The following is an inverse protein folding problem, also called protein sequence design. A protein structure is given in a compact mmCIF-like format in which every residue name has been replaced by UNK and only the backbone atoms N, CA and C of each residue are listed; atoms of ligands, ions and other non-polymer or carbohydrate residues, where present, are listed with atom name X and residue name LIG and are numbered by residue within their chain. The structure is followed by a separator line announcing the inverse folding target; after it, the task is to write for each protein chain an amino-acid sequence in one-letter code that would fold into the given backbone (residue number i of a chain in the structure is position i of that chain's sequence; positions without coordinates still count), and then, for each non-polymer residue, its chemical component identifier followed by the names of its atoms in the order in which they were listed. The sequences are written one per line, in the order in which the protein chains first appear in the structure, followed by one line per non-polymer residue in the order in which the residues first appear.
data_IF_454025619021
#
_entry.id   IF_454025619021
#
_cell.length_a   1.000
_cell.length_b   1.000
_cell.length_c   1.000
_cell.angle_alpha   90.00
_cell.angle_beta   90.00
_cell.angle_gamma   90.00
#
_symmetry.space_group_name_H-M   'P 1'
#
loop_
_entity.id
_entity.type
_entity.pdbx_description
1 polymer ?
#
# COMPACT_ATOMS: atom_id res chain seq x y z
N UNK A 1 18.91 -13.00 22.27
CA UNK A 1 18.67 -12.05 20.93
C UNK A 1 19.75 -10.76 21.10
N UNK A 2 19.90 -10.66 19.82
CA UNK A 2 21.29 -10.18 19.18
C UNK A 2 20.39 -8.57 18.62
N UNK A 3 20.79 -7.91 20.05
CA UNK A 3 20.96 -6.39 19.82
C UNK A 3 21.40 -5.17 19.14
N UNK A 4 20.94 -5.23 17.78
CA UNK A 4 21.59 -4.36 17.07
C UNK A 4 21.77 -2.89 17.68
N UNK A 5 23.23 -2.26 17.27
CA UNK A 5 23.62 -0.87 17.91
C UNK A 5 22.98 0.10 17.69
N UNK A 6 22.86 0.75 18.78
CA UNK A 6 22.04 2.07 18.12
C UNK A 6 22.20 2.88 17.15
N UNK A 7 23.02 2.60 16.98
CA UNK A 7 23.76 3.89 15.37
C UNK A 7 23.01 3.48 14.27
N UNK A 8 23.13 1.37 14.28
CA UNK A 8 22.98 0.58 12.93
C UNK A 8 20.92 1.33 13.04
N UNK A 9 20.27 0.78 13.90
CA UNK A 9 18.74 1.10 14.24
C UNK A 9 18.40 2.83 13.99
N UNK A 10 19.48 3.52 14.40
CA UNK A 10 18.97 4.67 14.14
C UNK A 10 19.31 5.15 12.41
N UNK A 11 20.07 4.65 11.46
CA UNK A 11 20.53 4.55 10.67
C UNK A 11 19.11 3.97 9.55
N UNK A 12 18.79 2.77 10.26
CA UNK A 12 17.54 2.19 9.57
C UNK A 12 16.34 3.24 9.70
N UNK A 13 16.13 3.40 10.93
CA UNK A 13 15.09 3.93 11.12
C UNK A 13 14.93 5.70 10.15
N UNK A 14 16.44 6.19 10.28
CA UNK A 14 16.40 7.23 8.96
C UNK A 14 16.37 7.21 7.70
N UNK A 15 16.46 5.98 7.11
CA UNK A 15 15.98 5.21 5.98
C UNK A 15 14.69 4.86 6.00
N UNK A 16 13.91 4.69 6.84
CA UNK A 16 12.60 4.45 6.36
C UNK A 16 11.85 5.86 6.58
N UNK A 17 12.12 6.57 7.27
CA UNK A 17 11.91 8.28 7.17
C UNK A 17 12.02 8.83 5.73
N UNK A 18 13.30 8.26 5.46
CA UNK A 18 13.29 9.04 3.68
C UNK A 18 12.49 8.34 2.84
N UNK A 19 12.26 7.00 2.80
CA UNK A 19 11.06 6.24 2.30
C UNK A 19 9.78 6.69 2.56
N UNK A 20 9.34 7.01 3.52
CA UNK A 20 8.11 7.34 3.70
C UNK A 20 7.54 8.80 2.63
N UNK A 21 8.71 9.77 2.40
CA UNK A 21 8.67 11.00 1.54
C UNK A 21 8.67 10.72 -0.05
N UNK A 22 8.88 9.65 -0.38
CA UNK A 22 8.79 9.32 -1.56
C UNK A 22 7.56 8.36 -1.96
N UNK A 23 7.17 8.48 -3.27
CA UNK A 23 5.80 7.85 -4.10
C UNK A 23 6.30 6.96 -5.02
N UNK A 24 6.14 5.70 -5.07
CA UNK A 24 5.95 5.39 -6.28
C UNK A 24 7.68 4.30 -6.70
N UNK A 25 7.84 4.74 -5.76
CA UNK A 25 9.67 4.66 -5.50
C UNK A 25 9.87 3.65 -4.24
N UNK A 26 11.61 2.99 -4.40
CA UNK A 26 11.98 1.65 -3.29
C UNK A 26 13.70 2.40 -3.23
N UNK A 27 13.54 3.49 -2.39
CA UNK A 27 14.82 4.07 -2.06
C UNK A 27 15.72 3.42 -1.04
N UNK A 28 15.02 2.36 -0.15
CA UNK A 28 15.76 1.27 0.74
C UNK A 28 17.03 0.37 0.03
N UNK A 29 16.84 -0.12 -1.61
CA UNK A 29 17.73 -0.63 -1.75
C UNK A 29 19.10 0.45 -1.81
N UNK A 30 18.56 1.16 -2.10
CA UNK A 30 20.00 2.27 -2.17
C UNK A 30 20.84 3.02 -1.14
N UNK A 31 19.91 2.75 0.06
CA UNK A 31 20.12 3.80 1.33
C UNK A 31 21.53 2.42 1.86
N UNK A 32 20.82 0.80 1.54
CA UNK A 32 21.35 -0.58 2.50
C UNK A 32 23.20 -0.15 1.43
N UNK A 33 23.89 0.07 1.94
CA UNK A 33 25.61 0.28 1.41
C UNK A 33 25.73 -1.39 1.76
N UNK A 34 27.15 -1.64 1.05
CA UNK A 34 27.80 -2.93 1.36
C UNK A 34 28.45 -2.80 2.81
N UNK A 35 29.29 -2.02 3.18
CA UNK A 35 29.14 -1.24 4.97
C UNK A 35 28.30 -1.64 5.50
N UNK A 36 27.08 -1.52 5.76
CA UNK A 36 25.71 -1.63 6.30
C UNK A 36 25.17 -3.14 6.08
N UNK A 37 25.02 -3.87 4.88
CA UNK A 37 25.10 -4.99 5.42
C UNK A 37 26.20 -5.67 5.80
N UNK A 38 27.81 -5.51 5.93
CA UNK A 38 28.24 -5.97 6.43
C UNK A 38 28.51 -5.99 8.02
N UNK A 39 27.86 -4.85 8.47
CA UNK A 39 27.14 -4.54 9.68
C UNK A 39 26.10 -5.11 10.52
N UNK A 40 25.18 -5.58 9.71
CA UNK A 40 23.70 -6.18 10.00
C UNK A 40 24.08 -7.51 10.26
N UNK A 41 25.05 -8.29 9.66
CA UNK A 41 25.33 -9.64 8.95
C UNK A 41 26.21 -10.09 10.62
N UNK A 42 27.34 -9.16 11.19
CA UNK A 42 27.27 -9.04 12.75
C UNK A 42 26.67 -9.62 14.06
N UNK A 43 25.61 -8.69 13.29
CA UNK A 43 24.26 -8.91 14.50
C UNK A 43 23.27 -9.36 14.58
N UNK A 44 23.01 -10.67 13.43
CA UNK A 44 22.23 -11.09 12.96
C UNK A 44 22.41 -12.80 12.83
N UNK A 45 21.92 -13.75 12.86
CA UNK A 45 22.00 -15.35 12.71
C UNK A 45 21.78 -15.71 10.97
N UNK A 46 22.04 -14.54 10.15
CA UNK A 46 21.92 -14.66 8.70
C UNK A 46 22.34 -15.68 8.30
N UNK A 47 22.83 -16.77 7.73
CA UNK A 47 24.09 -17.55 7.80
C UNK A 47 24.02 -17.35 5.86
N UNK A 48 25.37 -16.44 5.75
CA UNK A 48 25.78 -15.99 4.33
C UNK A 48 26.14 -17.45 3.45
N UNK A 49 26.60 -18.67 3.61
CA UNK A 49 27.37 -19.21 2.99
C UNK A 49 26.88 -19.85 1.70
N UNK A 50 25.42 -19.34 1.13
CA UNK A 50 25.41 -19.51 -0.06
C UNK A 50 24.50 -18.04 -0.42
N UNK A 51 24.61 -16.81 -0.06
CA UNK A 51 24.40 -15.70 -0.42
C UNK A 51 25.37 -14.58 -0.79
N UNK A 52 24.69 -13.83 -2.08
CA UNK A 52 25.55 -12.87 -2.36
C UNK A 52 25.60 -11.37 -1.57
N UNK A 53 25.96 -10.63 -1.15
CA UNK A 53 25.77 -9.06 -0.79
C UNK A 53 24.85 -8.80 -1.22
N UNK A 54 24.32 -9.01 -2.67
CA UNK A 54 23.07 -8.38 -3.12
C UNK A 54 22.14 -8.83 -3.14
N UNK A 55 21.96 -10.03 -3.23
CA UNK A 55 20.69 -10.97 -2.33
C UNK A 55 20.46 -10.77 -1.17
N UNK A 56 21.39 -10.22 0.00
CA UNK A 56 21.39 -9.72 1.44
C UNK A 56 20.84 -8.60 1.29
N UNK A 57 21.56 -7.81 0.18
CA UNK A 57 20.61 -6.23 0.33
C UNK A 57 19.56 -6.51 -0.23
N UNK A 58 18.63 -6.86 -1.28
CA UNK A 58 17.88 -7.29 -1.90
C UNK A 58 16.78 -7.70 -0.53
N UNK A 59 16.42 -8.87 0.22
CA UNK A 59 16.01 -9.46 1.48
C UNK A 59 15.81 -8.43 2.58
N UNK A 60 16.87 -7.55 2.74
CA UNK A 60 16.51 -6.62 3.50
C UNK A 60 16.36 -5.55 3.51
N UNK A 61 16.78 -4.53 2.29
CA UNK A 61 15.21 -4.07 1.65
C UNK A 61 13.91 -4.11 1.61
N UNK A 62 13.84 -5.50 0.81
CA UNK A 62 12.21 -5.69 0.77
C UNK A 62 11.10 -6.85 1.65
N UNK A 63 12.47 -7.47 2.61
CA UNK A 63 11.52 -8.36 3.80
C UNK A 63 11.48 -7.55 4.74
N UNK A 64 12.85 -6.93 5.31
CA UNK A 64 12.82 -6.02 6.55
C UNK A 64 11.97 -4.84 6.41
N UNK A 65 13.07 -3.98 5.44
CA UNK A 65 12.69 -2.52 5.73
C UNK A 65 11.46 -2.31 5.09
N UNK A 66 11.07 -2.27 4.35
CA UNK A 66 9.89 -2.20 3.39
C UNK A 66 8.73 -2.39 4.46
N UNK A 67 8.74 -3.59 4.95
CA UNK A 67 7.47 -3.93 5.74
C UNK A 67 7.25 -3.36 7.20
N UNK A 68 8.83 -2.72 7.36
CA UNK A 68 8.50 -1.71 8.61
C UNK A 68 8.05 -0.57 8.26
N UNK A 69 8.74 0.23 6.93
CA UNK A 69 8.02 1.14 6.21
C UNK A 69 6.35 0.96 5.99
N UNK A 70 6.19 0.21 5.50
CA UNK A 70 4.68 -0.12 4.68
C UNK A 70 3.77 0.01 5.92
N UNK A 71 4.23 -0.55 7.50
CA UNK A 71 3.45 -0.54 8.59
C UNK A 71 3.32 1.12 9.17
N UNK A 72 4.62 1.06 9.44
CA UNK A 72 4.62 2.81 9.71
C UNK A 72 3.59 3.77 9.10
N UNK A 73 4.03 3.98 7.44
CA UNK A 73 3.43 4.28 6.54
C UNK A 73 1.67 4.23 6.49
N UNK A 74 1.02 3.19 6.81
CA UNK A 74 -0.20 2.78 6.66
C UNK A 74 -0.50 3.13 8.63
N UNK A 75 -0.22 3.30 9.63
CA UNK A 75 -0.16 4.17 10.77
C UNK A 75 -0.84 5.57 10.58
N UNK A 76 0.34 6.06 10.10
CA UNK A 76 0.39 7.98 10.10
C UNK A 76 -0.96 8.16 9.25
N UNK A 77 -1.52 7.52 8.10
CA UNK A 77 -2.20 7.62 7.21
C UNK A 77 -3.42 7.51 7.77
N UNK A 78 -3.65 6.40 8.20
CA UNK A 78 -4.89 6.19 9.24
C UNK A 78 -4.92 7.08 10.33
N UNK A 79 -4.11 7.38 10.93
CA UNK A 79 -4.18 7.97 12.25
C UNK A 79 -4.81 9.64 11.52
N UNK A 80 -4.21 10.17 10.26
CA UNK A 80 -4.18 11.57 9.87
C UNK A 80 -5.88 11.06 9.49
N UNK A 81 -6.13 10.40 8.53
CA UNK A 81 -7.54 10.31 8.58
C UNK A 81 -8.48 9.90 9.22
N UNK A 82 -7.94 9.25 10.77
CA UNK A 82 -9.21 9.46 12.18
C UNK A 82 -9.19 10.60 13.00
N UNK A 83 -8.01 11.22 12.80
CA UNK A 83 -8.08 12.97 12.95
C UNK A 83 -8.96 13.95 12.65
N UNK A 84 -9.10 13.81 11.04
CA UNK A 84 -9.57 14.92 10.54
C UNK A 84 -10.93 13.86 10.16
N UNK A 85 -11.22 13.06 9.92
CA UNK A 85 -12.67 12.27 9.83
C UNK A 85 -12.83 11.13 10.87
N UNK A 86 -13.41 11.48 12.41
CA UNK A 86 -13.45 10.81 13.60
C UNK A 86 -15.00 10.29 13.68
N UNK A 87 -14.54 8.32 13.75
CA UNK A 87 -15.42 7.57 13.62
C UNK A 87 -16.53 7.09 12.39
N UNK A 88 -15.56 7.91 11.45
CA UNK A 88 -15.90 8.06 9.71
C UNK A 88 -14.58 7.02 8.65
N UNK A 89 -13.33 6.32 9.33
CA UNK A 89 -12.51 5.78 9.05
C UNK A 89 -12.57 4.03 9.62
N UNK A 90 -13.20 3.10 8.87
CA UNK A 90 -12.99 2.06 9.33
C UNK A 90 -11.99 1.43 8.67
N UNK A 91 -11.10 0.46 9.45
CA UNK A 91 -10.12 -0.51 9.00
C UNK A 91 -10.99 -1.98 9.20
N UNK A 92 -10.56 -2.95 9.21
CA UNK A 92 -10.93 -4.24 8.74
C UNK A 92 -9.27 -5.02 8.92
N UNK A 93 -9.55 -5.83 10.04
CA UNK A 93 -7.93 -6.10 9.82
C UNK A 93 -7.92 -7.24 11.17
N UNK A 94 -6.43 -7.97 11.26
CA UNK A 94 -5.97 -9.19 12.28
C UNK A 94 -5.13 -9.02 13.16
N UNK A 95 -4.42 -7.47 12.61
CA UNK A 95 -3.40 -6.68 12.91
C UNK A 95 -3.31 -6.13 14.37
N UNK A 96 -2.39 -6.20 14.96
CA UNK A 96 -2.55 -5.32 16.36
C UNK A 96 -2.95 -3.49 16.00
N UNK A 97 -3.69 -2.74 16.67
CA UNK A 97 -4.44 -1.40 16.56
C UNK A 97 -4.25 -0.29 17.64
N UNK A 98 -3.15 -1.16 18.29
CA UNK A 98 -2.76 -0.32 19.95
C UNK A 98 -1.90 0.66 19.26
N UNK A 99 -1.98 1.26 18.20
CA UNK A 99 -0.74 2.53 17.57
C UNK A 99 -1.90 3.49 16.85
N UNK A 100 -3.28 3.04 16.73
CA UNK A 100 -4.02 3.62 15.94
C UNK A 100 -4.92 4.59 16.60
N UNK A 101 -5.68 5.54 16.28
CA UNK A 101 -6.10 6.73 16.87
C UNK A 101 -6.96 5.91 17.36
N UNK A 102 -7.76 6.67 18.41
CA UNK A 102 -9.02 5.95 19.37
C UNK A 102 -10.50 5.99 18.54
N UNK A 103 -10.57 7.36 17.30
CA UNK A 103 -11.44 8.03 16.44
C UNK A 103 -11.74 6.62 15.50
N UNK A 104 -11.11 5.79 14.97
CA UNK A 104 -10.80 5.45 13.91
C UNK A 104 -11.31 3.69 14.53
N UNK A 105 -12.49 3.29 13.40
CA UNK A 105 -12.85 2.44 13.93
C UNK A 105 -12.58 0.76 13.23
N UNK A 106 -11.96 0.20 14.46
CA UNK A 106 -11.59 -1.20 13.79
C UNK A 106 -12.79 -2.24 14.04
N UNK A 107 -12.38 -3.07 12.93
CA UNK A 107 -13.43 -3.90 12.67
C UNK A 107 -12.25 -5.72 12.44
N UNK A 108 -12.70 -6.87 13.20
CA UNK A 108 -12.75 -7.77 12.39
C UNK A 108 -12.08 -8.10 10.99
N UNK A 109 -11.21 -8.86 10.41
CA UNK A 109 -10.81 -9.32 9.08
C UNK A 109 -12.41 -9.64 8.48
N UNK A 110 -12.98 -9.55 7.40
CA UNK A 110 -14.17 -10.20 6.57
C UNK A 110 -13.43 -11.24 5.57
N UNK A 111 -14.51 -12.43 5.26
CA UNK A 111 -13.83 -13.55 4.27
C UNK A 111 -13.91 -12.33 3.31
N UNK A 112 -12.65 -13.09 2.78
CA UNK A 112 -12.08 -11.85 1.30
C UNK A 112 -12.87 -12.41 0.03
N UNK A 113 -13.96 -13.47 -0.26
CA UNK A 113 -14.31 -13.51 -1.43
C UNK A 113 -15.78 -13.04 -1.08
N UNK A 114 -16.30 -13.56 -0.58
CA UNK A 114 -17.56 -13.32 0.29
C UNK A 114 -18.33 -11.71 0.51
N UNK A 115 -17.51 -11.48 1.51
CA UNK A 115 -17.54 -10.45 2.54
C UNK A 115 -17.02 -8.75 2.01
N UNK A 116 -15.87 -9.06 1.44
CA UNK A 116 -14.74 -7.69 1.32
C UNK A 116 -15.31 -6.87 0.23
N UNK A 117 -16.23 -7.64 -1.21
CA UNK A 117 -16.43 -7.34 -1.92
C UNK A 117 -17.53 -6.32 -1.40
N UNK A 118 -18.53 -6.99 -0.34
CA UNK A 118 -19.57 -5.65 -0.07
C UNK A 118 -19.55 -4.62 0.74
N UNK A 119 -18.25 -4.72 1.49
CA UNK A 119 -17.33 -3.55 2.23
C UNK A 119 -16.95 -2.88 1.50
N UNK A 120 -16.06 -2.55 0.10
CA UNK A 120 -15.81 -2.23 -1.23
C UNK A 120 -16.76 -1.18 -1.44
N UNK A 121 -17.88 -1.75 -2.14
CA UNK A 121 -19.08 -1.71 -3.13
C UNK A 121 -20.08 -0.26 -1.68
N UNK A 122 -20.18 -1.01 -0.32
CA UNK A 122 -21.03 0.21 0.54
C UNK A 122 -19.73 1.30 1.22
N UNK A 123 -18.70 1.09 0.84
CA UNK A 123 -17.77 2.11 1.58
C UNK A 123 -17.48 3.29 0.32
N UNK A 124 -17.76 4.70 0.53
CA UNK A 124 -17.63 5.55 0.00
C UNK A 124 -16.20 6.01 -0.77
N UNK A 125 -15.42 5.85 0.32
CA UNK A 125 -14.04 6.11 -0.62
C UNK A 125 -13.20 4.52 -0.21
N UNK A 126 -12.70 3.57 -0.95
CA UNK A 126 -11.39 3.01 -0.49
C UNK A 126 -10.12 3.50 -0.77
N UNK A 127 -9.12 3.36 0.27
CA UNK A 127 -8.04 3.37 0.66
C UNK A 127 -7.02 2.03 0.43
N UNK A 128 -6.19 2.46 -0.94
CA UNK A 128 -5.39 1.19 -1.30
C UNK A 128 -4.11 2.06 -0.57
N UNK A 129 -3.01 1.58 -0.15
CA UNK A 129 -1.76 1.87 0.17
C UNK A 129 -0.55 0.56 0.31
N UNK A 130 0.36 1.43 -0.99
CA UNK A 130 1.12 -0.06 -2.08
C UNK A 130 2.63 -0.01 -0.82
N UNK A 131 2.78 -1.32 -0.50
CA UNK A 131 4.05 -0.94 0.01
C UNK A 131 5.12 -0.95 -1.07
N UNK A 132 6.44 -0.49 -0.36
CA UNK A 132 7.64 0.27 -0.80
C UNK A 132 8.24 -1.17 -1.83
N UNK A 133 8.11 -2.31 -1.72
CA UNK A 133 8.62 -3.55 -1.97
C UNK A 133 7.97 -4.29 -2.99
N UNK A 134 6.43 -3.38 -3.61
CA UNK A 134 5.98 -3.61 -4.86
C UNK A 134 6.51 -2.68 -5.71
N UNK A 135 7.82 -2.83 -6.61
CA UNK A 135 8.18 -1.69 -7.18
C UNK A 135 7.21 -1.31 -8.49
N UNK A 136 6.85 -2.91 -9.16
CA UNK A 136 6.63 -3.03 -10.57
C UNK A 136 5.38 -3.89 -10.01
N UNK A 137 4.23 -3.31 -11.23
CA UNK A 137 2.60 -4.52 -11.00
C UNK A 137 1.64 -3.43 -10.57
N UNK A 138 0.24 -4.09 -10.42
CA UNK A 138 -0.73 -3.59 -9.61
C UNK A 138 -1.04 -4.76 -8.53
N UNK A 139 -1.56 -3.98 -7.18
CA UNK A 139 -1.66 -4.72 -6.48
C UNK A 139 -3.39 -5.09 -6.53
N UNK A 140 -3.17 -6.47 -6.56
CA UNK A 140 -5.10 -7.51 -6.78
C UNK A 140 -5.85 -6.24 -6.13
N UNK A 141 -5.20 -5.90 -4.72
CA UNK A 141 -7.14 -5.06 -4.33
C UNK A 141 -7.52 -3.87 -5.25
N UNK A 142 -6.48 -3.21 -5.72
CA UNK A 142 -6.95 -2.38 -6.96
C UNK A 142 -8.27 -2.95 -7.52
N UNK A 143 -7.67 -4.06 -8.63
CA UNK A 143 -8.73 -4.67 -9.30
C UNK A 143 -10.02 -5.47 -8.51
N UNK A 144 -10.04 -5.77 -7.01
CA UNK A 144 -10.68 -6.14 -6.27
C UNK A 144 -12.25 -4.92 -5.89
N UNK A 145 -11.60 -3.68 -5.75
CA UNK A 145 -12.49 -2.94 -5.29
C UNK A 145 -12.82 -2.28 -6.23
N UNK A 146 -12.27 -2.09 -7.47
CA UNK A 146 -12.63 -1.84 -8.77
C UNK A 146 -14.29 -2.83 -9.23
N UNK A 147 -13.54 -4.21 -9.42
CA UNK A 147 -14.37 -5.13 -9.61
C UNK A 147 -15.66 -5.09 -8.69
N UNK A 148 -15.33 -4.63 -7.51
CA UNK A 148 -17.22 -4.75 -6.89
C UNK A 148 -17.82 -3.16 -6.72
N UNK A 149 -17.31 -2.58 -7.97
CA UNK A 149 -18.07 -1.15 -7.86
C UNK A 149 -17.63 0.02 -7.20
N UNK A 150 -16.77 -0.45 -6.32
CA UNK A 150 -16.13 0.80 -5.25
C UNK A 150 -15.31 2.12 -5.99
N UNK A 151 -15.75 3.33 -5.07
CA UNK A 151 -14.66 4.45 -5.73
C UNK A 151 -13.27 4.10 -4.76
N UNK A 152 -11.78 4.06 -5.81
CA UNK A 152 -11.03 4.00 -5.30
C UNK A 152 -9.90 4.98 -5.35
N UNK A 153 -9.04 5.53 -4.25
CA UNK A 153 -8.07 5.59 -4.09
C UNK A 153 -6.49 5.39 -3.70
N UNK A 154 -5.81 5.65 -4.66
CA UNK A 154 -4.55 4.37 -4.36
C UNK A 154 -3.42 5.69 -4.69
N UNK A 155 -2.49 4.90 -4.03
CA UNK A 155 -0.95 6.01 -4.37
C UNK A 155 -0.80 5.98 -5.66
N UNK A 156 0.43 6.39 -6.21
CA UNK A 156 0.65 6.83 -7.27
C UNK A 156 1.78 5.74 -7.91
N UNK A 157 1.47 5.11 -8.79
CA UNK A 157 2.47 3.88 -9.14
C UNK A 157 2.44 3.82 -10.92
N UNK A 158 3.23 3.78 -11.44
CA UNK A 158 3.44 4.25 -12.95
C UNK A 158 2.68 3.20 -13.77
N UNK A 159 2.69 1.86 -13.20
CA UNK A 159 1.98 0.69 -14.08
C UNK A 159 0.28 0.98 -14.12
N UNK A 160 -0.28 1.69 -13.09
CA UNK A 160 -1.50 2.08 -13.47
C UNK A 160 -1.92 2.56 -14.21
N UNK A 161 -1.48 3.11 -14.80
CA UNK A 161 -1.34 4.50 -16.69
C UNK A 161 -1.72 2.73 -17.72
N UNK A 162 -1.10 1.59 -17.72
CA UNK A 162 -1.45 0.25 -18.70
C UNK A 162 -2.40 -0.56 -18.26
N UNK A 163 -3.18 -0.18 -17.02
CA UNK A 163 -4.11 -0.70 -17.16
C UNK A 163 -5.67 0.31 -17.01
N UNK A 164 -4.96 1.32 -16.87
CA UNK A 164 -6.16 2.23 -16.39
C UNK A 164 -6.43 3.38 -16.55
N UNK A 165 -7.27 4.60 -17.07
CA UNK A 165 -7.45 5.73 -16.82
C UNK A 165 -7.61 6.57 -15.44
N UNK A 166 -6.44 7.45 -15.34
CA UNK A 166 -6.08 8.19 -14.01
C UNK A 166 -7.80 9.27 -14.16
N UNK A 167 -8.56 9.74 -12.55
CA UNK A 167 -9.48 10.69 -12.81
C UNK A 167 -10.75 10.26 -13.67
N UNK A 168 -10.76 8.70 -13.94
CA UNK A 168 -11.78 7.85 -14.76
C UNK A 168 -12.23 6.95 -14.32
N UNK A 169 -11.44 5.93 -14.34
CA UNK A 169 -11.45 4.52 -13.40
C UNK A 169 -10.73 4.42 -12.44
N UNK A 170 -9.79 5.53 -11.77
CA UNK A 170 -9.96 5.32 -9.97
C UNK A 170 -9.14 6.89 -9.81
N UNK A 171 -8.86 7.15 -8.74
CA UNK A 171 -8.05 8.39 -8.48
C UNK A 171 -7.13 7.79 -7.99
N UNK A 172 -5.71 8.40 -7.95
CA UNK A 172 -4.61 8.71 -7.60
C UNK A 172 -3.97 9.75 -6.36
N UNK A 173 -3.60 9.55 -5.22
CA UNK A 173 -2.66 10.64 -5.05
C UNK A 173 -1.29 10.14 -4.61
N UNK A 174 -0.78 11.62 -3.77
CA UNK A 174 0.65 11.30 -3.82
C UNK A 174 0.93 11.79 -2.83
N UNK A 175 1.31 11.20 -1.20
CA UNK A 175 1.66 11.75 0.01
C UNK A 175 0.26 11.90 1.11
N UNK A 176 0.59 12.15 1.92
CA UNK A 176 -0.65 12.35 2.87
C UNK A 176 -1.34 13.89 2.57
N UNK A 177 -0.84 14.87 2.15
CA UNK A 177 -1.89 15.88 2.12
C UNK A 177 -2.75 15.89 0.69
N UNK A 178 -2.28 15.58 -0.40
CA UNK A 178 -2.91 15.08 -1.24
C UNK A 178 -3.88 14.20 -0.97
N UNK A 179 -4.06 12.97 -0.53
CA UNK A 179 -4.74 12.13 0.09
C UNK A 179 -5.58 12.81 0.70
N UNK A 180 -5.83 13.68 1.61
CA UNK A 180 -6.77 14.20 2.25
C UNK A 180 -7.79 15.55 1.64
N UNK A 181 -7.03 16.01 1.16
CA UNK A 181 -7.50 16.68 -0.17
C UNK A 181 -8.78 16.44 -1.05
N UNK A 182 -8.16 14.66 -1.80
CA UNK A 182 -9.03 14.63 -2.74
C UNK A 182 -10.08 13.40 -1.31
N UNK A 183 -9.62 13.40 -0.53
CA UNK A 183 -11.11 12.62 -0.01
C UNK A 183 -12.03 13.71 1.11
N UNK A 184 -11.63 14.84 0.93
CA UNK A 184 -12.67 16.14 0.77
C UNK A 184 -13.19 16.09 -0.41
N UNK A 185 -12.58 16.25 -1.24
CA UNK A 185 -13.22 16.53 -2.45
C UNK A 185 -14.43 15.86 -2.96
N UNK A 186 -13.78 14.36 -2.48
CA UNK A 186 -14.77 13.38 -3.25
C UNK A 186 -15.90 13.03 -1.80
N UNK A 187 -15.90 13.57 -1.04
CA UNK A 187 -17.06 13.13 -0.21
C UNK A 187 -17.86 14.69 -0.51
N UNK A 188 -17.57 15.48 -1.06
CA UNK A 188 -18.73 16.08 -1.41
C UNK A 188 -19.16 15.82 -2.82
N UNK A 189 -18.15 15.52 -3.82
CA UNK A 189 -18.64 15.66 -5.19
C UNK A 189 -19.29 13.93 -5.16
N UNK A 190 -20.52 13.09 -4.79
CA UNK A 190 -20.88 12.30 -4.99
C UNK A 190 -21.12 11.55 -6.54
N UNK A 191 -21.63 12.40 -7.17
CA UNK A 191 -21.94 12.33 -8.92
C UNK A 191 -20.59 12.25 -9.70
N UNK A 192 -19.65 12.66 -9.48
CA UNK A 192 -18.27 12.44 -9.70
C UNK A 192 -17.64 11.27 -9.40
N UNK A 193 -17.97 10.32 -7.96
CA UNK A 193 -17.25 9.73 -7.46
C UNK A 193 -17.67 8.46 -7.80
N UNK A 194 -19.39 8.34 -8.05
CA UNK A 194 -19.95 7.38 -8.60
C UNK A 194 -19.67 7.19 -10.06
N UNK A 195 -19.50 8.46 -10.97
CA UNK A 195 -19.01 7.82 -12.03
C UNK A 195 -17.54 7.26 -12.40
N UNK A 196 -16.48 7.35 -11.77
CA UNK A 196 -15.61 7.17 -11.70
C UNK A 196 -15.85 5.59 -10.93
N UNK A 197 -16.43 5.25 -10.32
CA UNK A 197 -16.29 3.80 -9.37
C UNK A 197 -16.75 2.89 -10.44
N UNK A 198 -18.56 3.46 -11.28
CA UNK A 198 -18.87 2.91 -12.64
C UNK A 198 -18.01 2.45 -13.40
N UNK A 199 -17.13 3.47 -14.26
CA UNK A 199 -16.17 3.21 -15.01
C UNK A 199 -15.33 2.33 -14.61
N UNK A 200 -14.40 2.74 -13.64
CA UNK A 200 -13.43 1.33 -12.85
C UNK A 200 -13.92 -0.04 -13.01
N UNK A 201 -15.28 -0.21 -12.47
CA UNK A 201 -16.37 -1.65 -12.88
C UNK A 201 -16.36 -2.00 -14.02
N UNK A 202 -16.19 -1.20 -15.07
CA UNK A 202 -16.38 -1.45 -16.55
C UNK A 202 -15.60 -2.00 -17.26
N UNK A 203 -13.95 -1.23 -16.82
CA UNK A 203 -12.78 -1.59 -17.11
C UNK A 203 -12.31 -2.45 -16.58
N UNK A 204 -12.45 -3.01 -14.93
CA UNK A 204 -12.31 -4.35 -14.99
C UNK A 204 -12.99 -5.70 -15.16
N UNK A 205 -14.34 -5.51 -16.01
CA UNK A 205 -15.05 -6.50 -16.32
C UNK A 205 -14.63 -6.89 -17.61
N UNK A 206 -14.38 -5.29 -18.60
CA UNK A 206 -13.86 -5.62 -19.93
C UNK A 206 -12.93 -5.76 -20.30
N UNK A 207 -11.84 -5.46 -19.64
CA UNK A 207 -10.12 -5.93 -19.72
C UNK A 207 -9.43 -6.81 -18.75
N UNK A 208 -10.22 -6.57 -17.72
CA UNK A 208 -9.18 -7.66 -16.34
C UNK A 208 -10.02 -8.77 -15.55
N UNK A 209 -11.02 -8.80 -16.12
CA UNK A 209 -11.68 -10.47 -15.77
C UNK A 209 -10.96 -11.74 -15.83
N UNK A 210 -10.84 -12.54 -15.13
CA UNK A 210 -10.21 -13.56 -15.41
C UNK A 210 -10.46 -14.32 -16.98
N UNK A 211 -11.64 -14.27 -17.10
CA UNK A 211 -12.10 -15.20 -18.40
C UNK A 211 -11.23 -14.27 -19.73
N UNK A 212 -11.19 -13.02 -19.29
CA UNK A 212 -10.23 -12.48 -21.08
C UNK A 212 -8.99 -12.35 -20.70
N UNK A 213 -8.10 -12.61 -19.48
CA UNK A 213 -6.56 -12.63 -19.12
C UNK A 213 -6.64 -14.40 -19.54
N UNK A 214 -7.12 -15.05 -19.17
CA UNK A 214 -7.04 -16.08 -19.72
C UNK A 214 -7.23 -16.89 -20.98
N UNK A 215 -7.84 -15.90 -21.76
CA UNK A 215 -8.25 -16.19 -23.30
C UNK A 215 -6.30 -15.49 -24.23
N UNK A 216 -6.14 -14.14 -23.29
CA UNK A 216 -4.64 -13.99 -23.78
C UNK A 216 -3.90 -14.42 -23.35
N UNK A 217 -3.42 -15.69 -22.79
CA UNK A 217 -2.77 -16.11 -22.65
C UNK A 217 -2.55 -17.47 -22.90
N UNK A 218 -3.91 -17.92 -23.74
CA UNK A 218 -3.62 -19.21 -24.21
C UNK A 218 -4.09 -18.92 -26.01
N UNK A 219 -4.51 -17.87 -26.29
CA UNK A 219 -4.07 -17.06 -27.58
C UNK A 219 -5.23 -17.64 -27.99
#
# INVERSE_FOLDING_TARGET
EHILPDYLCGYMDAAIEAQLNVSGGNLLKNMLTPEIIDMLLKYTDIKTSTQSHADLKFHFATSVLSHKAAAKMRTMTLNRLAMKYPKNVHLFTTSDTSALFPTLITHKAVDYLLKAPLVFASSKININMTAPNIETGIPLRVFDILGAGGFLLTDWREDLKDCFTIGKDLEVYDGINDLLEKTDYYLKHEDKRTAIAMHGLETVQSRHDYSVRIREILG
#
